data_IF_478578351549
#
_entry.id   IF_478578351549
#
_cell.length_a   1.000
_cell.length_b   1.000
_cell.length_c   1.000
_cell.angle_alpha   90.00
_cell.angle_beta   90.00
_cell.angle_gamma   90.00
#
_symmetry.space_group_name_H-M   'P 1'
#
loop_
_entity.id
_entity.type
_entity.pdbx_description
1 polymer ?
#
# COMPACT_ATOMS: atom_id res chain seq x y z
N UNK A 1 3.04 -21.91 -15.39
CA UNK A 1 3.65 -20.33 -15.10
C UNK A 1 3.23 -19.75 -14.07
N UNK A 2 4.06 -19.51 -12.75
CA UNK A 2 3.87 -18.54 -12.15
C UNK A 2 3.96 -16.98 -12.70
N UNK A 3 3.44 -16.34 -12.95
CA UNK A 3 3.54 -15.07 -13.17
C UNK A 3 4.75 -13.87 -12.00
N UNK A 4 5.64 -13.94 -12.24
CA UNK A 4 6.15 -13.26 -11.27
C UNK A 4 5.69 -11.34 -11.26
N UNK A 5 4.80 -11.45 -10.18
CA UNK A 5 4.05 -10.17 -9.98
C UNK A 5 5.07 -8.69 -10.33
N UNK A 6 4.98 -7.82 -11.04
CA UNK A 6 6.45 -6.91 -11.38
C UNK A 6 6.81 -6.41 -10.00
N UNK A 7 8.32 -6.17 -9.75
CA UNK A 7 9.11 -5.25 -8.76
C UNK A 7 8.91 -3.98 -9.36
N UNK A 8 7.97 -3.11 -8.88
CA UNK A 8 8.29 -1.58 -9.32
C UNK A 8 9.33 -0.93 -8.51
N UNK A 9 10.36 -0.42 -8.99
CA UNK A 9 11.41 -0.02 -8.33
C UNK A 9 11.21 1.59 -8.02
N UNK A 10 10.54 1.92 -9.16
CA UNK A 10 9.93 3.22 -9.12
C UNK A 10 8.52 4.12 -9.60
N UNK A 11 7.80 4.80 -8.19
CA UNK A 11 6.86 5.00 -8.66
C UNK A 11 6.71 6.01 -10.02
N UNK A 12 5.72 6.40 -11.47
CA UNK A 12 5.63 7.15 -12.47
C UNK A 12 6.81 7.84 -12.57
N UNK A 13 7.69 7.18 -12.79
CA UNK A 13 9.29 6.56 -13.83
C UNK A 13 10.12 7.86 -13.11
N UNK A 14 9.91 8.08 -11.90
CA UNK A 14 11.07 9.52 -11.28
C UNK A 14 10.99 9.06 -9.72
N UNK A 15 9.97 8.68 -9.31
CA UNK A 15 9.64 9.65 -7.67
C UNK A 15 10.51 8.06 -6.85
N UNK A 16 11.27 8.63 -5.92
CA UNK A 16 11.48 7.01 -4.73
C UNK A 16 10.10 6.58 -4.25
N UNK A 17 10.09 5.09 -4.39
CA UNK A 17 8.87 4.42 -3.62
C UNK A 17 7.87 5.04 -2.60
N UNK A 18 8.75 5.54 -1.57
CA UNK A 18 8.35 5.59 -0.26
C UNK A 18 7.64 7.12 -0.34
N UNK A 19 8.04 8.51 -1.39
CA UNK A 19 7.78 9.52 -1.32
C UNK A 19 6.16 9.52 -1.95
N UNK A 20 5.94 8.60 -2.94
CA UNK A 20 4.93 8.05 -4.00
C UNK A 20 3.68 7.63 -2.77
N UNK A 21 4.15 6.48 -2.03
CA UNK A 21 3.20 6.26 -1.42
C UNK A 21 2.79 7.11 -0.16
N UNK A 22 3.54 7.91 0.49
CA UNK A 22 3.47 9.26 1.48
C UNK A 22 2.96 10.11 1.12
N UNK A 23 2.90 10.59 -0.09
CA UNK A 23 1.71 11.60 -1.26
C UNK A 23 0.38 11.48 -1.57
N UNK A 24 0.14 9.37 -1.75
CA UNK A 24 -0.97 9.36 -2.06
C UNK A 24 -1.48 9.54 -0.54
N UNK A 25 -1.24 9.00 0.51
CA UNK A 25 -1.71 8.85 1.48
C UNK A 25 -2.25 9.99 2.10
N UNK A 26 -1.63 10.90 2.12
CA UNK A 26 -1.86 12.55 2.21
C UNK A 26 -2.89 12.98 1.86
N UNK A 27 -3.13 12.86 0.41
CA UNK A 27 -3.68 13.08 -0.72
C UNK A 27 -5.20 12.45 -0.19
N UNK A 28 -5.30 11.22 0.25
CA UNK A 28 -6.11 10.72 0.27
C UNK A 28 -6.83 10.65 2.03
N UNK A 29 -6.09 11.19 3.24
CA UNK A 29 -7.02 11.69 4.33
C UNK A 29 -7.56 12.83 3.62
N UNK A 30 -7.08 13.73 3.00
CA UNK A 30 -7.42 15.06 2.84
C UNK A 30 -8.70 15.16 2.16
N UNK A 31 -8.65 13.70 0.71
CA UNK A 31 -9.89 13.73 0.11
C UNK A 31 -11.37 13.07 1.36
N UNK A 32 -10.92 12.32 1.98
CA UNK A 32 -11.78 11.43 3.05
C UNK A 32 -12.22 12.31 3.69
N UNK A 33 -11.23 13.43 4.73
CA UNK A 33 -11.65 14.56 5.53
C UNK A 33 -13.02 15.61 4.83
N UNK A 34 -12.40 15.95 3.22
CA UNK A 34 -13.53 16.64 2.98
C UNK A 34 -14.65 16.10 2.72
N UNK A 35 -14.64 15.18 2.17
CA UNK A 35 -16.00 13.52 2.16
C UNK A 35 -16.80 13.52 3.20
N UNK A 36 -16.26 13.09 4.27
CA UNK A 36 -16.80 13.51 5.81
C UNK A 36 -17.48 15.04 5.88
N UNK A 37 -16.69 15.75 5.55
CA UNK A 37 -17.63 17.06 6.11
C UNK A 37 -18.57 17.67 5.00
N UNK A 38 -18.65 16.69 3.70
CA UNK A 38 -19.55 16.90 2.67
C UNK A 38 -21.03 16.31 3.23
N UNK A 39 -20.44 14.95 3.79
CA UNK A 39 -21.60 13.82 4.20
C UNK A 39 -22.29 14.63 5.41
N UNK A 40 -21.35 15.22 6.27
CA UNK A 40 -21.87 15.44 7.72
C UNK A 40 -23.03 16.86 7.15
N UNK A 41 -22.79 17.54 6.06
CA UNK A 41 -23.71 18.53 6.22
C UNK A 41 -24.69 18.56 4.82
N UNK A 42 -24.52 17.36 4.52
CA UNK A 42 -25.99 16.23 3.88
C UNK A 42 -26.93 16.08 4.69
N UNK A 43 -26.36 15.25 5.59
CA UNK A 43 -27.24 14.71 6.69
C UNK A 43 -27.89 16.12 7.50
N UNK A 44 -27.32 16.87 8.01
CA UNK A 44 -27.82 17.66 8.66
C UNK A 44 -29.06 18.28 7.57
N UNK A 45 -28.80 18.66 6.22
CA UNK A 45 -30.10 19.43 5.59
C UNK A 45 -30.88 18.64 5.22
N UNK A 46 -30.89 16.65 5.36
CA UNK A 46 -31.73 15.92 4.55
C UNK A 46 -31.29 16.24 3.19
N UNK A 47 -30.28 16.30 2.54
CA UNK A 47 -30.47 16.34 1.55
C UNK A 47 -29.97 14.67 0.51
N UNK A 48 -30.76 14.35 0.38
CA UNK A 48 -30.44 12.70 -0.05
C UNK A 48 -29.50 12.77 -1.04
N UNK A 49 -27.97 11.94 -0.54
CA UNK A 49 -26.88 12.30 -1.62
C UNK A 49 -26.41 10.43 -1.46
N UNK A 50 -25.88 10.58 -2.94
CA UNK A 50 -25.60 9.07 -3.53
C UNK A 50 -24.29 8.83 -2.92
N UNK A 51 -23.85 7.71 -2.12
CA UNK A 51 -22.83 7.16 -1.86
C UNK A 51 -21.66 7.38 -3.12
N UNK A 52 -20.68 7.90 -3.13
CA UNK A 52 -19.72 7.66 -3.79
C UNK A 52 -18.50 6.98 -3.43
N UNK A 53 -18.04 5.69 -3.48
CA UNK A 53 -16.51 5.29 -2.72
C UNK A 53 -15.98 4.45 -4.02
N UNK A 54 -14.44 4.81 -4.20
CA UNK A 54 -13.63 4.03 -4.62
C UNK A 54 -14.62 3.83 -6.15
N UNK A 55 -15.61 4.78 -6.72
CA UNK A 55 -16.12 4.41 -8.23
C UNK A 55 -17.38 3.93 -7.96
N UNK A 56 -17.16 3.47 -6.97
CA UNK A 56 -19.08 2.59 -6.77
C UNK A 56 -19.94 3.52 -6.46
N UNK A 57 -21.37 2.90 -6.87
CA UNK A 57 -22.34 3.76 -6.28
C UNK A 57 -23.31 3.05 -5.16
N UNK A 58 -23.72 3.57 -4.13
CA UNK A 58 -25.03 2.70 -3.02
C UNK A 58 -25.30 3.50 -2.47
N UNK A 59 -26.65 3.19 -2.24
CA UNK A 59 -27.82 3.93 -1.04
C UNK A 59 -27.89 3.14 -0.03
N UNK A 60 -26.68 3.63 0.92
CA UNK A 60 -26.27 2.86 2.06
C UNK A 60 -27.04 4.26 3.01
N UNK A 61 -27.17 3.81 4.56
CA UNK A 61 -27.99 5.07 5.32
C UNK A 61 -26.38 6.24 5.75
N UNK A 62 -26.52 7.32 5.49
CA UNK A 62 -25.73 8.23 5.77
C UNK A 62 -24.79 8.49 7.31
N UNK A 63 -25.36 7.75 8.27
CA UNK A 63 -24.60 7.42 9.38
C UNK A 63 -23.46 6.50 8.79
N UNK A 64 -23.92 5.12 8.33
CA UNK A 64 -23.23 4.29 7.49
C UNK A 64 -22.11 4.79 6.55
N UNK A 65 -22.18 5.56 5.90
CA UNK A 65 -20.83 6.55 4.98
C UNK A 65 -19.68 6.88 6.17
N UNK A 66 -20.63 7.44 6.61
CA UNK A 66 -19.94 8.71 8.04
C UNK A 66 -18.49 7.44 8.49
N UNK A 67 -19.35 6.58 8.92
CA UNK A 67 -18.13 5.76 9.72
C UNK A 67 -17.27 4.69 8.70
N UNK A 68 -17.95 4.73 7.85
CA UNK A 68 -17.04 4.07 6.37
C UNK A 68 -15.93 5.29 6.58
N UNK A 69 -15.87 6.45 6.16
CA UNK A 69 -14.93 7.08 6.05
C UNK A 69 -13.82 7.34 7.06
N UNK A 70 -14.60 7.72 7.96
CA UNK A 70 -13.75 7.54 9.27
C UNK A 70 -12.35 6.23 9.64
N UNK A 71 -12.79 5.05 9.22
CA UNK A 71 -12.16 4.25 9.40
C UNK A 71 -11.37 3.90 8.16
N UNK A 72 -11.47 4.60 6.64
CA UNK A 72 -10.65 4.92 5.92
C UNK A 72 -9.65 6.01 6.43
N UNK A 73 -9.83 7.13 7.13
CA UNK A 73 -8.91 7.96 7.62
C UNK A 73 -7.83 7.64 8.52
N UNK A 74 -8.52 6.75 9.39
CA UNK A 74 -7.75 5.79 10.31
C UNK A 74 -6.88 4.81 9.66
N UNK A 75 -7.05 4.32 8.85
CA UNK A 75 -6.10 3.15 8.01
C UNK A 75 -4.95 4.12 7.14
N UNK A 76 -5.65 5.29 6.61
CA UNK A 76 -4.59 5.84 5.66
C UNK A 76 -3.52 6.75 6.42
N UNK A 77 -3.99 6.95 8.02
CA UNK A 77 -3.30 7.60 9.24
C UNK A 77 -1.88 6.41 9.69
N UNK A 78 -2.45 5.35 9.76
CA UNK A 78 -1.53 4.09 9.81
C UNK A 78 -0.89 3.69 8.81
N UNK A 79 -0.93 3.92 7.21
CA UNK A 79 -0.19 3.87 6.07
C UNK A 79 0.84 4.75 6.39
N UNK A 80 0.39 6.09 6.39
CA UNK A 80 1.36 7.17 6.52
C UNK A 80 2.58 7.40 7.78
N UNK A 81 2.04 6.80 8.93
CA UNK A 81 2.43 6.65 10.03
C UNK A 81 3.74 5.12 9.93
N UNK A 82 3.11 3.79 9.33
CA UNK A 82 4.00 3.08 8.96
C UNK A 82 5.07 2.90 7.78
N UNK A 83 4.56 4.04 6.66
CA UNK A 83 5.54 4.14 5.77
C UNK A 83 6.53 5.33 6.32
N UNK A 84 6.48 6.60 7.67
CA UNK A 84 7.54 7.34 8.18
C UNK A 84 8.13 6.54 9.57
N UNK A 85 8.12 5.81 9.86
CA UNK A 85 8.79 4.73 11.07
C UNK A 85 9.28 3.40 10.40
N UNK A 86 8.84 3.31 9.05
CA UNK A 86 9.51 1.97 8.47
C UNK A 86 9.11 0.61 8.81
N UNK A 87 8.30 0.53 10.05
CA UNK A 87 7.33 -0.70 10.39
C UNK A 87 6.29 -1.43 9.50
N UNK A 88 6.76 -2.37 9.41
CA UNK A 88 6.69 -3.51 8.35
C UNK A 88 5.09 -3.61 9.30
N UNK A 89 4.65 -3.86 10.39
CA UNK A 89 3.17 -4.57 10.87
C UNK A 89 2.55 -3.98 10.41
N UNK A 90 2.62 -2.57 10.79
CA UNK A 90 1.32 -1.46 10.14
C UNK A 90 1.45 -1.68 8.62
N UNK A 91 2.27 -1.36 7.95
CA UNK A 91 2.17 -1.39 6.24
C UNK A 91 1.86 -2.75 5.93
N UNK A 92 1.69 -3.94 7.13
CA UNK A 92 0.99 -5.16 6.31
C UNK A 92 -0.64 -4.60 6.87
N UNK A 93 -0.78 -4.30 7.91
CA UNK A 93 -1.86 -4.02 8.18
C UNK A 93 -2.85 -3.59 7.52
N UNK A 94 -2.27 -2.69 7.44
CA UNK A 94 -2.73 -1.61 5.89
C UNK A 94 -2.97 -2.53 4.82
N UNK A 95 -1.93 -3.13 3.98
CA UNK A 95 -2.44 -3.80 2.88
C UNK A 95 -3.73 -5.17 3.03
N UNK A 96 -3.57 -5.58 4.11
CA UNK A 96 -4.70 -6.34 4.04
C UNK A 96 -6.25 -5.83 3.89
N UNK A 97 -5.84 -4.52 4.70
CA UNK A 97 -7.39 -3.67 4.58
C UNK A 97 -7.87 -3.56 3.30
N UNK A 98 -6.51 -2.53 1.94
CA UNK A 98 -6.74 -2.62 0.96
C UNK A 98 -7.13 -3.14 0.17
N UNK A 99 -6.38 -4.68 0.18
CA UNK A 99 -7.12 -6.02 -0.33
C UNK A 99 -8.88 -6.28 -0.05
N UNK A 100 -9.54 -6.51 1.44
CA UNK A 100 -10.17 -6.09 1.76
C UNK A 100 -11.50 -5.10 1.34
N UNK A 101 -10.79 -3.91 1.41
CA UNK A 101 -12.00 -2.76 0.70
C UNK A 101 -11.69 -2.91 -0.95
N UNK A 102 -10.94 -3.80 -1.55
CA UNK A 102 -10.84 -3.83 -3.07
C UNK A 102 -12.17 -4.99 -3.79
N UNK A 103 -12.08 -5.84 -2.54
CA UNK A 103 -13.35 -7.11 -2.07
C UNK A 103 -14.35 -6.98 -2.00
N UNK A 104 -14.75 -6.22 -1.03
CA UNK A 104 -16.12 -5.77 -1.04
C UNK A 104 -16.75 -4.39 -1.94
N UNK A 105 -15.49 -3.47 -2.50
CA UNK A 105 -16.46 -2.54 -3.67
C UNK A 105 -16.59 -3.46 -4.86
N UNK A 106 -15.85 -4.51 -4.87
CA UNK A 106 -16.38 -5.62 -6.01
C UNK A 106 -17.91 -6.39 -6.21
N UNK A 107 -17.91 -6.61 -4.59
CA UNK A 107 -19.37 -7.05 -4.44
C UNK A 107 -19.90 -5.91 -4.13
N UNK A 108 -20.07 -4.91 -4.10
CA UNK A 108 -20.99 -3.66 -4.32
C UNK A 108 -21.50 -3.44 -5.81
N UNK A 109 -20.41 -3.33 -6.39
CA UNK A 109 -20.47 -3.19 -8.09
C UNK A 109 -21.37 -3.81 -8.28
N UNK A 110 -21.24 -5.21 -8.48
CA UNK A 110 -21.76 -6.43 -8.88
C UNK A 110 -23.59 -6.07 -8.58
N UNK A 111 -23.58 -5.82 -7.23
CA UNK A 111 -25.26 -5.77 -6.75
C UNK A 111 -25.58 -4.28 -7.90
N UNK A 112 -25.24 -3.48 -7.76
CA UNK A 112 -25.48 -1.91 -8.30
C UNK A 112 -25.45 -2.54 -9.57
N UNK A 113 -24.67 -3.20 -10.41
CA UNK A 113 -25.06 -3.52 -11.79
C UNK A 113 -26.20 -4.29 -12.41
N UNK A 114 -26.61 -5.14 -11.38
CA UNK A 114 -27.64 -5.98 -11.07
C UNK A 114 -28.90 -5.08 -10.64
N UNK A 115 -28.91 -3.84 -9.58
CA UNK A 115 -30.11 -2.83 -9.96
C UNK A 115 -30.52 -2.28 -11.01
N UNK A 116 -29.40 -1.76 -11.59
CA UNK A 116 -29.69 -1.19 -12.74
C UNK A 116 -29.93 -1.14 -13.86
N UNK A 117 -31.57 -0.48 -14.57
CA UNK A 117 -31.94 -1.08 -15.97
C UNK A 117 -31.21 0.02 -16.77
N UNK A 118 -31.08 1.36 -16.62
CA UNK A 118 -30.78 2.26 -17.64
C UNK A 118 -29.31 1.56 -18.57
N UNK A 119 -28.92 1.32 -19.26
CA UNK A 119 -27.91 1.15 -20.28
C UNK A 119 -26.42 2.29 -20.01
N UNK A 120 -27.10 3.36 -20.51
CA UNK A 120 -26.07 4.51 -20.56
C UNK A 120 -25.84 4.72 -19.26
N UNK A 121 -26.69 5.06 -17.95
CA UNK A 121 -25.43 5.06 -16.63
C UNK A 121 -24.68 3.90 -16.21
N UNK A 122 -25.40 2.71 -16.78
CA UNK A 122 -24.86 1.81 -16.44
C UNK A 122 -23.20 1.67 -16.84
N UNK A 123 -23.10 2.25 -18.50
CA UNK A 123 -21.41 2.47 -18.95
C UNK A 123 -21.02 3.53 -18.25
N UNK A 124 -21.42 5.09 -17.70
CA UNK A 124 -20.81 5.53 -17.40
C UNK A 124 -20.45 4.82 -15.77
N UNK A 125 -21.55 4.50 -14.52
CA UNK A 125 -20.85 4.02 -13.62
C UNK A 125 -19.37 2.84 -13.62
N UNK A 126 -19.23 2.16 -14.50
CA UNK A 126 -18.59 1.31 -14.93
C UNK A 126 -17.50 1.54 -15.30
N UNK A 127 -17.17 2.56 -16.12
CA UNK A 127 -16.26 3.43 -16.44
C UNK A 127 -15.65 4.15 -15.17
N UNK A 128 -16.24 4.74 -14.63
CA UNK A 128 -15.95 5.19 -13.23
C UNK A 128 -15.77 4.31 -11.98
N UNK A 129 -16.06 3.49 -12.25
CA UNK A 129 -15.69 2.11 -11.34
C UNK A 129 -14.23 1.20 -11.46
N UNK A 130 -14.02 1.26 -13.20
CA UNK A 130 -12.92 0.53 -13.46
C UNK A 130 -11.75 1.99 -13.87
N UNK A 131 -11.67 3.25 -13.36
CA UNK A 131 -10.96 4.11 -12.98
C UNK A 131 -10.48 3.99 -11.67
N UNK A 132 -11.58 4.15 -10.42
CA UNK A 132 -11.42 4.02 -9.19
C UNK A 132 -10.52 2.49 -9.18
N UNK A 133 -10.78 1.03 -9.63
CA UNK A 133 -10.33 -0.28 -9.57
C UNK A 133 -8.61 0.53 -9.73
N UNK A 134 -8.73 1.03 -10.92
CA UNK A 134 -7.28 1.15 -11.16
C UNK A 134 -6.45 2.14 -10.71
N UNK A 135 -7.00 2.83 -9.78
CA UNK A 135 -5.92 3.92 -8.71
C UNK A 135 -6.00 2.87 -7.38
N UNK A 136 -6.93 2.08 -7.41
CA UNK A 136 -7.13 1.15 -5.81
C UNK A 136 -5.88 0.23 -5.99
N UNK A 137 -6.11 -0.74 -7.53
CA UNK A 137 -5.03 -1.71 -7.56
C UNK A 137 -3.71 -1.16 -7.88
N UNK A 138 -3.29 0.28 -8.06
CA UNK A 138 -2.48 0.73 -8.14
C UNK A 138 -1.77 1.12 -6.73
N UNK A 139 -2.32 1.61 -5.69
CA UNK A 139 -2.02 1.74 -4.40
C UNK A 139 -1.68 0.57 -3.76
N UNK A 140 -2.80 -0.74 -4.52
CA UNK A 140 -2.04 -2.07 -3.26
C UNK A 140 -0.50 -2.62 -4.13
N UNK A 141 -0.84 -2.67 -5.06
CA UNK A 141 0.70 -2.48 -6.06
C UNK A 141 1.76 -1.98 -5.24
N UNK A 142 1.94 -0.45 -5.29
CA UNK A 142 2.95 0.49 -4.68
C UNK A 142 3.05 0.10 -2.97
N UNK A 143 2.10 0.16 -2.26
CA UNK A 143 2.12 -0.88 -0.99
C UNK A 143 3.33 -2.00 -0.78
N UNK A 144 2.78 -3.13 -1.72
CA UNK A 144 3.36 -4.12 -1.81
C UNK A 144 4.60 -4.20 -1.91
N UNK A 145 5.16 -3.44 -3.07
CA UNK A 145 6.61 -2.80 -3.18
C UNK A 145 7.34 -2.35 -2.47
N UNK A 146 6.39 -1.13 -1.66
CA UNK A 146 7.13 -1.30 -0.34
C UNK A 146 7.73 -1.48 0.72
N UNK A 147 6.70 -2.89 1.09
CA UNK A 147 6.63 -3.97 1.76
C UNK A 147 7.88 -4.84 1.42
N UNK A 148 8.02 -5.26 0.51
CA UNK A 148 9.36 -5.50 -0.23
C UNK A 148 10.12 -5.13 0.03
N UNK A 149 10.44 -4.00 0.15
CA UNK A 149 11.57 -3.26 -0.22
C UNK A 149 12.16 -3.25 1.09
N UNK A 150 11.13 -2.88 2.15
CA UNK A 150 11.61 -2.72 3.73
C UNK A 150 12.31 -4.02 4.40
N UNK A 151 11.47 -5.45 3.86
CA UNK A 151 11.80 -6.37 4.47
C UNK A 151 13.21 -6.92 3.96
N UNK A 152 13.81 -6.45 2.28
CA UNK A 152 14.74 -7.00 1.84
C UNK A 152 15.88 -6.12 2.91
N UNK A 153 15.41 -4.56 3.04
CA UNK A 153 16.39 -4.02 3.84
C UNK A 153 16.96 -4.29 5.29
N UNK A 154 15.66 -4.80 5.55
CA UNK A 154 16.13 -5.14 6.99
C UNK A 154 16.71 -6.76 7.47
N UNK A 155 16.62 -7.60 6.20
CA UNK A 155 17.47 -8.49 6.25
C UNK A 155 18.97 -8.68 5.87
N UNK A 156 19.20 -7.19 5.31
CA UNK A 156 20.38 -6.68 5.02
C UNK A 156 21.10 -6.31 5.80
N UNK A 157 20.76 -5.19 6.92
CA UNK A 157 20.99 -4.76 8.18
C UNK A 157 21.42 -5.97 8.81
N UNK A 158 21.19 -7.39 8.57
CA UNK A 158 21.84 -8.30 9.44
C UNK A 158 23.20 -9.11 8.93
N UNK A 159 22.92 -8.84 7.37
CA UNK A 159 24.44 -9.41 7.03
C UNK A 159 25.47 -9.08 6.49
N UNK A 160 26.22 -7.65 7.29
CA UNK A 160 27.06 -6.74 7.25
C UNK A 160 28.24 -7.57 7.99
N UNK A 161 28.27 -9.36 7.37
CA UNK A 161 29.52 -10.15 7.77
C UNK A 161 30.68 -9.06 7.55
N UNK A 162 30.97 -8.35 6.84
CA UNK A 162 32.21 -7.68 6.73
C UNK A 162 32.50 -7.13 7.77
N UNK A 163 31.57 -6.21 8.73
CA UNK A 163 31.82 -5.75 10.33
C UNK A 163 32.11 -7.00 11.05
N UNK A 164 31.36 -8.05 10.88
CA UNK A 164 32.09 -8.97 11.77
C UNK A 164 33.94 -9.52 11.32
N UNK A 165 33.59 -9.54 10.20
CA UNK A 165 35.52 -9.72 9.88
C UNK A 165 35.88 -8.30 10.19
N UNK A 166 35.87 -7.11 10.21
CA UNK A 166 36.77 -5.99 11.18
C UNK A 166 36.72 -5.82 12.53
N UNK A 167 35.55 -5.78 12.66
CA UNK A 167 35.56 -5.95 14.31
C UNK A 167 36.01 -7.22 15.26
N UNK A 168 36.81 -8.33 14.54
CA UNK A 168 37.56 -9.01 15.44
C UNK A 168 37.05 -10.15 16.06
N UNK A 169 35.61 -10.32 16.32
CA UNK A 169 34.84 -10.91 16.77
C UNK A 169 34.71 -12.42 15.84
N UNK A 170 36.40 -12.91 15.39
CA UNK A 170 36.16 -14.29 14.94
C UNK A 170 36.87 -14.98 16.38
N UNK A 171 34.96 -15.78 16.90
CA UNK A 171 35.32 -17.13 17.61
C UNK A 171 36.27 -18.05 16.68
N UNK A 172 37.37 -17.33 16.88
CA UNK A 172 38.49 -18.96 16.28
C UNK A 172 38.01 -20.66 16.91
N UNK A 173 37.19 -21.07 16.00
CA UNK A 173 37.06 -22.37 16.10
C UNK A 173 38.58 -22.73 16.45
N UNK A 174 39.20 -23.81 17.60
CA UNK A 174 40.34 -24.58 17.96
C UNK A 174 41.42 -24.68 16.66
N UNK A 175 40.79 -25.27 15.64
CA UNK A 175 41.96 -25.94 14.80
C UNK A 175 42.12 -24.78 13.54
N UNK A 176 43.28 -23.97 14.20
CA UNK A 176 44.08 -23.35 13.43
C UNK A 176 44.27 -23.51 12.27
N UNK A 177 43.75 -23.47 11.10
CA UNK A 177 44.34 -23.51 9.56
C UNK A 177 43.73 -22.27 8.49
N UNK A 178 44.55 -21.43 8.77
CA UNK A 178 44.11 -20.34 7.64
C UNK A 178 44.55 -20.87 6.78
N UNK A 179 43.83 -20.51 5.44
CA UNK A 179 44.69 -20.85 3.99
C UNK A 179 45.84 -19.80 4.05
N UNK A 180 46.89 -20.19 3.59
CA UNK A 180 47.60 -18.61 3.63
C UNK A 180 47.43 -18.00 2.18
N UNK A 181 47.05 -16.73 1.79
CA UNK A 181 46.95 -16.09 0.63
C UNK A 181 48.03 -15.66 0.77
N UNK A 182 49.24 -16.01 0.38
CA UNK A 182 50.52 -15.32 0.68
C UNK A 182 51.56 -16.39 -0.93
N UNK A 183 51.17 -15.32 -2.30
CA UNK A 183 52.17 -15.79 -3.10
C UNK A 183 53.41 -15.72 -2.95
N UNK A 184 54.20 -16.35 -2.69
CA UNK A 184 55.43 -16.38 -3.05
C UNK A 184 56.24 -15.67 -4.30
N UNK A 185 56.84 -14.16 -4.35
CA UNK A 185 57.54 -13.80 -4.90
C UNK A 185 59.30 -14.04 -4.65
N UNK A 186 59.39 -15.05 -5.56
CA UNK A 186 60.51 -15.46 -6.28
C UNK A 186 60.87 -14.66 -7.03
N UNK A 187 61.98 -13.72 -6.60
CA UNK A 187 62.78 -12.98 -7.62
C UNK A 187 64.62 -13.21 -6.68
N UNK A 188 64.96 -14.03 -7.93
CA UNK A 188 66.54 -13.13 -8.01
C UNK A 188 68.01 -13.40 -6.75
#
# INVERSE_FOLDING_TARGET
MFCEIPKLLRCCFCLPLRKGALIFGYINIIFSVFMIGMYSYAVHHDIGFIMMYHGSTSELEDAVCIGIYCVEVVMNVVLVYGAHVRNLLFLKSFYYYAIATALMTFIVEIIGLASTFHIGLVIEMLALYVAGLCLHVYLIIVVRSLLIKLEISDSHAYENQLQQIVSGELKVESNGVYPSTVVPNDDA
#
